data_IF_077524049533
#
_entry.id   IF_077524049533
#
_cell.length_a   1.000
_cell.length_b   1.000
_cell.length_c   1.000
_cell.angle_alpha   90.00
_cell.angle_beta   90.00
_cell.angle_gamma   90.00
#
_symmetry.space_group_name_H-M   'P 1'
#
loop_
_entity.id
_entity.type
_entity.pdbx_description
1 polymer ?
#
# COMPACT_ATOMS: atom_id res chain seq x y z
N UNK A 1 -2.84 17.83 -11.41
CA UNK A 1 -3.60 17.61 -10.32
C UNK A 1 -4.84 17.25 -10.47
N UNK A 2 -5.16 16.67 -11.55
CA UNK A 2 -6.33 15.98 -11.68
C UNK A 2 -6.12 14.38 -12.29
N UNK A 3 -4.89 13.82 -12.13
CA UNK A 3 -4.37 12.66 -12.05
C UNK A 3 -4.20 12.23 -10.23
N UNK A 4 -3.56 13.05 -9.51
CA UNK A 4 -3.46 12.93 -8.35
C UNK A 4 -4.55 12.32 -7.88
N UNK A 5 -5.95 13.21 -7.56
CA UNK A 5 -7.51 12.81 -7.39
C UNK A 5 -7.97 11.55 -7.51
N UNK A 6 -7.61 11.15 -8.79
CA UNK A 6 -8.18 9.95 -9.51
C UNK A 6 -7.14 8.34 -8.74
N UNK A 7 -5.69 8.57 -8.78
CA UNK A 7 -4.77 7.94 -8.09
C UNK A 7 -5.18 7.35 -6.44
N UNK A 8 -5.68 8.55 -6.04
CA UNK A 8 -6.02 8.42 -4.53
C UNK A 8 -6.97 7.94 -4.41
N UNK A 9 -8.09 8.30 -4.91
CA UNK A 9 -9.89 7.68 -5.14
C UNK A 9 -9.02 6.24 -5.28
N UNK A 10 -8.60 5.79 -6.72
CA UNK A 10 -8.29 4.52 -6.54
C UNK A 10 -7.75 3.76 -5.70
N UNK A 11 -7.12 4.31 -4.47
CA UNK A 11 -6.34 3.67 -3.69
C UNK A 11 -7.74 3.58 -2.26
N UNK A 12 -8.25 4.24 -2.36
CA UNK A 12 -9.19 3.83 -1.55
C UNK A 12 -10.37 2.92 -1.80
N UNK A 13 -10.87 2.78 -2.94
CA UNK A 13 -11.21 1.64 -4.21
C UNK A 13 -10.49 0.52 -3.52
N UNK A 14 -9.01 0.26 -3.43
CA UNK A 14 -8.24 -0.94 -3.20
C UNK A 14 -8.40 -1.12 -1.60
N UNK A 15 -8.44 -0.58 -1.24
CA UNK A 15 -8.55 -0.37 0.48
C UNK A 15 -9.83 -0.92 0.84
N UNK A 16 -11.08 -0.33 0.55
CA UNK A 16 -12.51 -1.06 0.53
C UNK A 16 -12.54 -2.77 0.12
N UNK A 17 -11.95 -2.82 -1.21
CA UNK A 17 -12.11 -3.81 -1.95
C UNK A 17 -11.36 -5.06 -0.72
N UNK A 18 -10.19 -4.68 0.17
CA UNK A 18 -9.27 -5.43 0.89
C UNK A 18 -10.05 -5.40 2.27
N UNK A 19 -10.84 -4.62 2.66
CA UNK A 19 -12.15 -4.74 3.78
C UNK A 19 -12.91 -6.16 3.73
N UNK A 20 -13.51 -6.21 1.90
CA UNK A 20 -14.36 -7.25 1.46
C UNK A 20 -13.75 -8.36 1.46
N UNK A 21 -12.55 -8.67 1.02
CA UNK A 21 -11.69 -10.00 0.80
C UNK A 21 -11.62 -10.23 2.50
N UNK A 22 -10.89 -9.36 3.37
CA UNK A 22 -10.94 -9.84 4.66
C UNK A 22 -12.70 -10.85 5.54
N UNK A 23 -12.91 -9.95 5.12
CA UNK A 23 -14.67 -10.86 5.36
C UNK A 23 -15.05 -12.04 4.34
N UNK A 24 -14.51 -11.97 3.99
CA UNK A 24 -14.86 -13.13 2.88
C UNK A 24 -13.64 -14.79 3.21
N UNK A 25 -12.67 -14.03 4.01
CA UNK A 25 -11.55 -15.11 4.27
C UNK A 25 -10.65 -15.22 3.08
N UNK A 26 -10.56 -14.48 2.32
CA UNK A 26 -9.68 -14.35 1.02
C UNK A 26 -8.34 -13.46 1.79
N UNK A 27 -7.49 -13.74 2.66
CA UNK A 27 -6.50 -13.31 3.50
C UNK A 27 -5.38 -12.88 2.52
N UNK A 28 -4.99 -13.68 1.59
CA UNK A 28 -3.79 -13.57 0.68
C UNK A 28 -4.18 -12.19 -0.23
N UNK A 29 -5.56 -12.04 -0.60
CA UNK A 29 -6.12 -10.84 -1.63
C UNK A 29 -6.61 -9.93 -0.79
N UNK A 30 -7.35 -9.73 0.57
CA UNK A 30 -6.80 -8.80 1.45
C UNK A 30 -5.40 -8.45 1.51
N UNK A 31 -4.30 -8.85 1.71
CA UNK A 31 -3.38 -8.02 1.81
C UNK A 31 -2.68 -7.84 0.54
N UNK A 32 -2.91 -8.26 -0.52
CA UNK A 32 -2.70 -7.69 -1.68
C UNK A 32 -2.66 -6.71 -2.10
N UNK A 33 -4.43 -6.51 -1.97
CA UNK A 33 -5.57 -4.75 -2.07
C UNK A 33 -4.65 -4.28 -1.38
N UNK A 34 -4.39 -4.44 0.37
CA UNK A 34 -3.52 -3.40 1.07
C UNK A 34 -2.44 -2.82 0.99
N UNK A 35 -1.60 -3.67 0.06
CA UNK A 35 -0.41 -3.07 -1.26
C UNK A 35 -0.82 -1.91 -1.89
N UNK A 36 -1.29 -2.74 -2.54
CA UNK A 36 -1.84 -2.00 -3.93
C UNK A 36 -2.85 -0.50 -3.46
N UNK A 37 -3.41 -0.29 -2.81
CA UNK A 37 -3.96 0.99 -2.39
C UNK A 37 -2.62 1.58 -1.71
N UNK A 38 -2.14 1.26 -0.77
CA UNK A 38 -0.87 2.12 -0.58
C UNK A 38 -0.04 2.43 -1.76
N UNK A 39 0.19 1.88 -2.84
CA UNK A 39 0.92 2.05 -3.81
C UNK A 39 0.71 2.89 -4.71
N UNK A 40 -0.82 3.03 -4.79
CA UNK A 40 -1.10 4.19 -5.73
C UNK A 40 -1.82 5.36 -4.80
N UNK A 41 -1.82 5.81 -3.46
CA UNK A 41 -1.76 6.66 -2.54
C UNK A 41 -0.32 7.43 -2.45
N UNK A 42 0.58 6.70 -2.41
CA UNK A 42 2.09 7.49 -3.08
C UNK A 42 2.13 7.46 -3.79
N UNK A 43 1.89 7.20 -4.92
CA UNK A 43 2.40 7.33 -6.35
C UNK A 43 1.21 8.85 -6.36
N UNK A 44 -0.06 9.10 -5.96
CA UNK A 44 -0.77 9.99 -5.98
C UNK A 44 -0.45 11.34 -5.72
N UNK A 45 0.84 11.21 -3.89
CA UNK A 45 1.31 12.15 -3.84
C UNK A 45 2.24 12.55 -4.84
N UNK A 46 3.14 11.57 -5.58
CA UNK A 46 4.25 11.81 -6.10
C UNK A 46 3.52 13.08 -7.24
N UNK A 47 2.26 12.58 -8.09
CA UNK A 47 1.55 12.86 -9.18
C UNK A 47 0.84 14.11 -8.64
N UNK A 48 0.69 14.73 -7.45
CA UNK A 48 0.23 16.25 -7.12
C UNK A 48 1.23 16.79 -7.62
N UNK A 49 2.96 16.63 -7.06
CA UNK A 49 4.30 17.21 -7.21
C UNK A 49 5.03 17.56 -8.41
N UNK A 50 4.42 16.64 -10.02
CA UNK A 50 4.59 16.55 -10.63
C UNK A 50 5.69 15.34 -11.23
N UNK A 51 5.67 14.29 -10.20
CA UNK A 51 6.70 13.30 -10.41
C UNK A 51 6.09 12.38 -10.84
N UNK A 52 6.17 11.48 -11.43
CA UNK A 52 6.13 10.02 -11.79
C UNK A 52 7.15 8.84 -11.12
N UNK A 53 6.92 7.88 -10.75
CA UNK A 53 8.00 6.69 -10.26
C UNK A 53 6.91 5.31 -10.89
N UNK A 54 7.64 4.43 -11.35
CA UNK A 54 6.84 3.55 -11.71
C UNK A 54 8.11 2.10 -10.97
N UNK A 55 7.36 1.92 -9.87
CA UNK A 55 7.81 1.16 -8.78
C UNK A 55 6.72 0.45 -8.54
N UNK A 56 6.86 -0.71 -7.41
CA UNK A 56 5.54 -1.12 -6.72
C UNK A 56 6.56 -1.67 -5.30
N UNK A 57 7.43 -1.25 -5.37
CA UNK A 57 8.61 -1.22 -3.66
C UNK A 57 7.86 0.16 -3.35
N UNK A 58 7.16 -0.30 -1.86
CA UNK A 58 6.62 1.24 -1.01
C UNK A 58 7.41 1.73 -0.53
N UNK A 59 8.69 1.34 -0.14
CA UNK A 59 9.68 1.85 0.77
C UNK A 59 10.40 2.72 -0.29
N UNK A 60 10.66 2.53 -1.61
CA UNK A 60 11.05 3.14 -3.17
C UNK A 60 10.25 4.44 -3.17
N UNK A 61 9.44 4.18 -3.46
CA UNK A 61 8.18 5.07 -3.11
C UNK A 61 8.00 6.43 -2.45
N UNK A 62 8.26 6.07 -0.72
CA UNK A 62 8.70 6.27 0.14
C UNK A 62 9.80 7.54 -0.09
N UNK A 63 11.18 6.90 0.31
CA UNK A 63 12.31 7.66 -0.42
C UNK A 63 12.24 7.94 -1.13
N UNK A 64 11.91 8.25 -1.85
CA UNK A 64 11.16 9.40 -3.65
C UNK A 64 10.45 10.11 -2.67
N UNK A 65 9.62 10.03 -2.22
CA UNK A 65 8.23 11.05 -1.65
C UNK A 65 9.57 12.11 -0.91
N UNK A 66 10.02 11.68 0.28
CA UNK A 66 11.21 12.41 1.20
C UNK A 66 11.96 12.92 0.53
N UNK A 67 13.24 12.65 -0.72
CA UNK A 67 14.00 13.13 -1.44
C UNK A 67 13.30 14.08 -2.08
N UNK A 68 12.42 13.93 -2.83
CA UNK A 68 11.54 15.40 -3.94
C UNK A 68 10.85 15.83 -3.28
N UNK A 69 9.99 15.89 -2.33
CA UNK A 69 8.78 16.67 -1.53
C UNK A 69 9.51 17.02 0.30
N UNK A 70 10.71 16.39 0.52
CA UNK A 70 10.78 16.64 1.80
C UNK A 70 10.20 16.46 2.72
N UNK A 71 9.15 15.44 2.92
CA UNK A 71 8.74 15.10 3.90
C UNK A 71 8.81 13.68 4.44
N UNK A 72 8.18 13.88 6.05
CA UNK A 72 9.30 12.87 7.00
C UNK A 72 8.51 11.55 7.17
N UNK A 73 9.02 10.73 6.42
CA UNK A 73 8.31 9.12 6.36
C UNK A 73 8.33 8.50 7.94
N UNK A 74 9.38 8.77 9.06
CA UNK A 74 9.22 8.27 10.35
C UNK A 74 8.17 7.67 10.63
N UNK A 75 6.37 8.42 10.50
CA UNK A 75 5.11 7.87 10.85
C UNK A 75 4.96 6.80 10.31
N UNK A 76 5.71 6.28 9.10
CA UNK A 76 5.06 5.62 8.00
C UNK A 76 5.93 4.07 7.59
N UNK A 77 7.29 4.52 7.49
CA UNK A 77 8.65 3.45 7.04
C UNK A 77 7.88 2.25 7.88
N UNK A 78 7.73 1.50 9.08
CA UNK A 78 7.51 0.23 9.46
C UNK A 78 6.31 -0.30 8.35
N UNK A 79 5.06 0.44 8.25
CA UNK A 79 3.83 0.30 7.36
C UNK A 79 4.75 -0.27 5.74
N UNK A 80 5.31 0.65 6.01
CA UNK A 80 5.95 0.56 4.13
C UNK A 80 6.85 -0.68 3.94
N UNK A 81 7.56 -1.20 5.01
CA UNK A 81 8.56 -2.19 4.57
C UNK A 81 7.87 -3.90 5.03
N UNK A 82 6.84 -3.67 5.72
CA UNK A 82 5.80 -4.65 6.37
C UNK A 82 5.09 -5.22 4.55
N UNK A 83 4.32 -3.66 4.36
CA UNK A 83 3.34 -4.04 3.15
C UNK A 83 3.94 -4.63 1.97
N UNK A 84 5.62 -3.61 1.73
CA UNK A 84 6.59 -4.57 0.65
C UNK A 84 6.85 -5.87 0.46
N UNK A 85 7.14 -6.60 2.06
CA UNK A 85 7.34 -8.28 1.63
C UNK A 85 6.43 -9.00 1.39
N UNK A 86 4.70 -8.65 1.35
CA UNK A 86 4.07 -9.22 1.35
C UNK A 86 3.44 -8.92 -0.16
N UNK A 87 3.88 -8.47 -0.96
CA UNK A 87 3.22 -8.20 -2.55
C UNK A 87 4.31 -9.00 -2.87
N UNK A 88 5.39 -9.92 -2.75
CA UNK A 88 6.31 -10.57 -3.27
C UNK A 88 6.19 -11.86 -2.95
N UNK A 89 5.30 -12.61 -1.48
CA UNK A 89 4.85 -13.45 -1.04
C UNK A 89 4.08 -13.47 -1.85
N UNK A 90 2.80 -12.96 -1.67
CA UNK A 90 1.18 -13.14 -2.38
C UNK A 90 1.42 -13.61 -3.58
N UNK A 91 2.38 -13.55 -4.68
CA UNK A 91 1.98 -13.23 -6.11
C UNK A 91 3.46 -14.57 -6.53
N UNK A 92 3.89 -14.94 -5.73
CA UNK A 92 4.73 -16.15 -6.42
C UNK A 92 5.04 -17.55 -5.49
N UNK A 93 4.01 -18.50 -5.45
CA UNK A 93 4.24 -19.71 -4.41
C UNK A 93 5.54 -20.24 -3.91
N UNK A 94 6.75 -19.83 -5.06
CA UNK A 94 7.77 -20.65 -4.99
C UNK A 94 8.59 -20.00 -3.58
N UNK A 95 8.21 -18.49 -3.27
CA UNK A 95 8.81 -18.03 -2.32
C UNK A 95 8.18 -18.04 -1.03
N UNK A 96 7.74 -19.16 -0.68
CA UNK A 96 7.27 -19.60 0.28
C UNK A 96 6.60 -21.02 0.24
N UNK A 97 7.12 -21.95 1.10
CA UNK A 97 7.13 -23.68 0.44
C UNK A 97 5.45 -23.71 0.53
N UNK A 98 4.71 -23.29 0.60
CA UNK A 98 3.69 -23.36 0.85
C UNK A 98 2.64 -22.43 -0.46
N UNK A 99 1.59 -22.68 -0.91
CA UNK A 99 0.81 -22.05 -1.44
C UNK A 99 0.32 -20.71 -1.01
N UNK A 100 0.36 -19.38 -1.49
CA UNK A 100 -0.02 -18.47 -0.71
C UNK A 100 -1.36 -18.23 0.04
N UNK A 101 -2.72 -18.96 -0.37
CA UNK A 101 -3.30 -18.88 0.33
C UNK A 101 -3.86 -19.86 1.26
N UNK A 102 -2.58 -20.90 1.37
CA UNK A 102 -2.05 -21.10 2.91
C UNK A 102 -1.17 -20.38 3.71
N UNK A 103 -0.87 -19.32 3.60
CA UNK A 103 -0.17 -18.45 4.78
C UNK A 103 -0.58 -17.58 4.94
N UNK A 104 -1.36 -17.02 4.30
CA UNK A 104 -2.08 -15.39 4.96
C UNK A 104 -3.03 -16.23 6.07
N UNK A 105 -2.83 -15.93 7.23
CA UNK A 105 -3.69 -16.01 8.59
C UNK A 105 -4.65 -14.70 8.66
N UNK A 106 -5.62 -14.46 8.80
CA UNK A 106 -6.82 -13.51 9.46
C UNK A 106 -5.91 -12.40 9.78
N UNK A 107 -5.02 -12.89 11.15
CA UNK A 107 -4.42 -11.67 11.82
C UNK A 107 -3.41 -11.46 10.95
N UNK A 108 -2.68 -11.87 9.91
CA UNK A 108 -1.60 -11.08 9.43
C UNK A 108 -2.54 -10.07 7.93
N UNK A 109 -3.71 -10.73 7.62
CA UNK A 109 -4.78 -9.62 6.53
C UNK A 109 -5.27 -8.36 7.56
N UNK A 110 -5.40 -8.16 8.89
CA UNK A 110 -6.09 -6.94 9.42
C UNK A 110 -4.58 -6.35 9.77
N UNK A 111 -3.48 -7.20 10.34
CA UNK A 111 -2.52 -6.17 10.37
C UNK A 111 -1.92 -5.32 8.84
N UNK A 112 -2.07 -5.72 8.05
CA UNK A 112 -1.26 -5.18 6.71
C UNK A 112 -2.67 -4.49 5.88
N UNK A 113 -4.01 -4.22 6.67
CA UNK A 113 -5.29 -3.49 6.58
C UNK A 113 -4.83 -2.25 7.09
N UNK A 114 -4.45 -2.71 8.49
CA UNK A 114 -4.48 -1.73 9.54
C UNK A 114 -3.21 -0.58 9.26
N UNK A 115 -2.03 -1.45 8.79
CA UNK A 115 -1.02 -0.87 8.11
C UNK A 115 -1.55 0.23 6.91
N UNK A 116 -2.05 -0.38 6.26
CA UNK A 116 -2.57 0.52 4.74
C UNK A 116 -3.74 1.83 5.34
N UNK A 117 -4.25 1.21 6.29
CA UNK A 117 -5.02 2.08 6.84
C UNK A 117 -4.22 3.90 7.13
N UNK A 118 -2.94 3.65 8.36
CA UNK A 118 -2.26 4.70 8.75
C UNK A 118 -1.81 5.20 7.66
N UNK A 119 -0.90 4.53 6.33
CA UNK A 119 -0.32 5.14 5.25
C UNK A 119 -1.60 5.95 4.39
N UNK A 120 -2.61 5.64 4.06
CA UNK A 120 -3.70 6.17 3.62
C UNK A 120 -4.30 7.55 4.46
N UNK A 121 -4.19 7.98 5.72
CA UNK A 121 -4.38 8.52 6.18
C UNK A 121 -3.10 9.83 6.38
N UNK A 122 -1.96 8.97 6.63
CA UNK A 122 -0.96 10.33 6.22
C UNK A 122 -0.94 10.38 5.12
N UNK A 123 -1.06 10.00 3.73
CA UNK A 123 -0.82 10.38 2.58
C UNK A 123 -2.01 11.42 2.52
N UNK A 124 -3.25 11.64 3.05
CA UNK A 124 -4.21 12.45 2.66
C UNK A 124 -4.19 13.80 3.30
N UNK A 125 -3.62 13.36 4.36
CA UNK A 125 -2.96 14.69 5.13
C UNK A 125 -2.21 15.67 4.41
N UNK A 126 -1.39 14.44 3.46
CA UNK A 126 -0.06 15.40 3.06
C UNK A 126 -0.55 16.21 1.38
N UNK A 127 -2.13 15.21 0.87
CA UNK A 127 -2.40 15.56 -0.05
C UNK A 127 -3.14 16.89 -0.13
N UNK A 128 -3.63 17.40 1.12
CA UNK A 128 -4.79 18.66 1.57
C UNK A 128 -3.40 19.83 1.96
N UNK A 129 -2.53 19.58 2.01
CA UNK A 129 -1.81 21.02 2.78
C UNK A 129 -1.11 21.20 1.11
#
# INVERSE_FOLDING_TARGET
MEDAGKWFEQARQDYAVALHLLSSEFYWAAAFHSQQSVEKALKALLYKHGRVLWSHDLVELGEEIQKQIGLDLSPIMEDLEKLTVHYTISRYPDAANAAPSKIYTRKTAEELIESARRVLEWVEQNLRS
#
